data_IF_997070065502
#
_entry.id   IF_997070065502
#
_cell.length_a   1.000
_cell.length_b   1.000
_cell.length_c   1.000
_cell.angle_alpha   90.00
_cell.angle_beta   90.00
_cell.angle_gamma   90.00
#
_symmetry.space_group_name_H-M   'P 1'
#
loop_
_entity.id
_entity.type
_entity.pdbx_description
1 polymer ?
#
# COMPACT_ATOMS: atom_id res chain seq x y z
N UNK A 1 -10.24 -20.62 6.67
CA UNK A 1 -11.03 -19.36 6.49
C UNK A 1 -10.97 -17.61 6.56
N UNK A 2 -10.61 -17.41 5.96
CA UNK A 2 -9.86 -16.36 5.15
C UNK A 2 -11.24 -15.33 6.09
N UNK A 3 -10.89 -14.66 7.32
CA UNK A 3 -11.72 -13.95 7.61
C UNK A 3 -12.20 -12.62 6.82
N UNK A 4 -13.81 -12.42 6.86
CA UNK A 4 -14.44 -11.50 6.12
C UNK A 4 -14.15 -9.62 6.08
N UNK A 5 -13.73 -9.79 7.01
CA UNK A 5 -13.18 -8.16 7.49
C UNK A 5 -11.77 -8.06 6.72
N UNK A 6 -10.82 -8.68 7.00
CA UNK A 6 -9.35 -8.40 6.06
C UNK A 6 -9.64 -8.38 4.87
N UNK A 7 -10.56 -9.52 4.54
CA UNK A 7 -10.76 -9.22 2.95
C UNK A 7 -11.22 -7.62 2.66
N UNK A 8 -11.78 -7.12 3.41
CA UNK A 8 -13.04 -5.66 2.87
C UNK A 8 -11.30 -5.08 3.53
N UNK A 9 -10.68 -4.78 4.64
CA UNK A 9 -10.13 -4.29 4.82
C UNK A 9 -8.30 -4.06 3.67
N UNK A 10 -8.47 -4.94 3.20
CA UNK A 10 -7.05 -5.12 1.74
C UNK A 10 -8.20 -4.45 0.37
N UNK A 11 -9.30 -4.64 -0.09
CA UNK A 11 -10.32 -4.29 -0.68
C UNK A 11 -10.22 -2.74 -0.53
N UNK A 12 -10.58 -2.36 0.77
CA UNK A 12 -10.88 -0.63 1.19
C UNK A 12 -9.26 0.12 0.87
N UNK A 13 -8.09 -0.92 1.07
CA UNK A 13 -6.65 -0.52 0.84
C UNK A 13 -6.29 0.20 -0.57
N UNK A 14 -6.34 -1.05 -0.98
CA UNK A 14 -6.78 -0.92 -2.67
C UNK A 14 -7.55 -0.17 -3.65
N UNK A 15 -8.62 0.16 -3.25
CA UNK A 15 -9.63 0.92 -3.11
C UNK A 15 -9.21 2.49 -3.37
N UNK A 16 -8.66 2.88 -1.94
CA UNK A 16 -8.20 3.88 -2.05
C UNK A 16 -6.74 3.97 -2.64
N UNK A 17 -6.05 3.17 -2.78
CA UNK A 17 -5.05 3.63 -3.55
C UNK A 17 -5.17 3.92 -5.09
N UNK A 18 -6.25 3.53 -5.43
CA UNK A 18 -6.71 3.40 -6.90
C UNK A 18 -7.21 4.40 -7.69
N UNK A 19 -7.96 5.22 -6.13
CA UNK A 19 -8.77 6.70 -6.14
C UNK A 19 -7.73 7.63 -5.75
N UNK A 20 -6.67 7.53 -5.18
CA UNK A 20 -5.85 8.26 -4.90
C UNK A 20 -4.57 8.54 -6.12
N UNK A 21 -4.57 7.24 -6.52
CA UNK A 21 -4.00 7.33 -8.20
C UNK A 21 -4.38 8.01 -9.14
N UNK A 22 -6.14 7.83 -9.30
CA UNK A 22 -6.61 8.23 -10.32
C UNK A 22 -6.44 9.58 -9.73
N UNK A 23 -6.80 9.96 -9.05
CA UNK A 23 -6.93 11.51 -8.22
C UNK A 23 -5.77 12.32 -8.88
N UNK A 24 -4.09 11.79 -8.18
CA UNK A 24 -2.98 12.31 -8.69
C UNK A 24 -2.66 12.31 -10.49
N UNK A 25 -3.08 11.38 -10.83
CA UNK A 25 -2.81 11.33 -12.29
C UNK A 25 -3.54 12.38 -12.99
N UNK A 26 -4.92 12.75 -12.98
CA UNK A 26 -6.03 13.71 -12.98
C UNK A 26 -4.93 14.93 -13.12
N UNK A 27 -4.27 15.23 -11.69
CA UNK A 27 -3.72 16.58 -11.21
C UNK A 27 -2.74 16.82 -11.94
N UNK A 28 -1.59 15.30 -12.11
CA UNK A 28 -0.23 15.60 -13.10
C UNK A 28 -1.19 15.46 -14.47
N UNK A 29 -1.62 15.24 -14.91
CA UNK A 29 -2.24 15.53 -16.61
C UNK A 29 -2.68 17.00 -16.74
N UNK A 30 -3.26 17.61 -15.59
CA UNK A 30 -4.13 19.00 -15.61
C UNK A 30 -2.57 19.77 -15.16
N UNK A 31 -1.55 19.40 -14.78
CA UNK A 31 -0.49 20.29 -14.41
C UNK A 31 0.25 20.05 -15.75
N UNK A 32 0.66 19.02 -16.38
CA UNK A 32 1.22 18.70 -17.70
C UNK A 32 0.56 19.75 -18.80
N UNK A 33 -0.73 19.80 -19.06
CA UNK A 33 -1.47 20.90 -19.74
C UNK A 33 -1.30 22.17 -19.33
N UNK A 34 -1.13 22.35 -18.14
CA UNK A 34 -0.78 23.79 -18.12
C UNK A 34 0.56 24.33 -17.95
N UNK A 35 1.63 23.35 -17.79
CA UNK A 35 2.78 23.43 -17.99
C UNK A 35 3.27 23.80 -19.88
N UNK A 36 2.45 23.07 -20.58
CA UNK A 36 2.19 23.75 -22.21
C UNK A 36 1.35 24.23 -22.89
N UNK A 37 0.39 25.21 -22.13
CA UNK A 37 -0.17 26.30 -22.60
C UNK A 37 0.22 27.79 -21.79
N UNK A 38 0.60 27.19 -20.96
CA UNK A 38 1.09 28.34 -19.86
C UNK A 38 3.22 28.34 -19.58
N UNK A 39 4.11 27.91 -20.59
CA UNK A 39 5.17 27.90 -20.21
C UNK A 39 6.12 29.25 -19.71
N UNK A 40 5.34 30.53 -20.00
CA UNK A 40 5.84 32.08 -19.40
C UNK A 40 5.55 31.73 -18.22
N UNK A 41 4.89 31.50 -17.43
CA UNK A 41 5.03 31.35 -15.84
C UNK A 41 6.12 30.44 -15.25
N UNK A 42 6.96 31.54 -15.44
CA UNK A 42 8.69 30.95 -14.34
C UNK A 42 8.70 31.92 -13.07
N UNK A 43 8.68 30.43 -11.94
CA UNK A 43 9.33 30.90 -10.76
C UNK A 43 11.00 31.92 -11.00
N UNK A 44 10.41 33.18 -10.88
CA UNK A 44 11.51 34.29 -10.39
C UNK A 44 11.73 34.21 -9.02
N UNK A 45 12.82 33.48 -8.89
CA UNK A 45 13.32 33.90 -7.38
C UNK A 45 14.68 34.60 -7.80
N UNK A 46 15.10 36.16 -7.74
CA UNK A 46 15.91 36.83 -7.58
C UNK A 46 15.91 36.76 -9.41
N UNK A 47 17.62 36.34 -9.53
CA UNK A 47 18.08 36.89 -11.26
C UNK A 47 18.09 35.35 -11.99
N UNK A 48 17.43 34.21 -11.27
CA UNK A 48 16.91 32.58 -11.90
C UNK A 48 15.74 32.90 -12.13
N UNK A 49 15.57 32.58 -13.67
CA UNK A 49 14.29 32.19 -14.25
C UNK A 49 13.92 30.49 -14.04
N UNK A 50 13.84 30.03 -13.58
CA UNK A 50 13.77 28.44 -13.70
C UNK A 50 12.27 27.78 -13.89
N UNK A 51 11.82 26.63 -14.76
CA UNK A 51 10.77 26.28 -15.25
C UNK A 51 10.06 26.18 -14.13
N UNK A 52 9.00 26.31 -13.46
CA UNK A 52 8.48 25.88 -12.03
C UNK A 52 7.28 24.35 -12.22
N UNK A 53 7.06 25.01 -13.60
CA UNK A 53 6.13 23.56 -13.85
C UNK A 53 6.95 21.74 -13.69
N UNK A 54 8.29 21.81 -14.34
CA UNK A 54 9.25 20.40 -14.22
C UNK A 54 9.10 19.96 -12.76
N UNK A 55 9.71 20.67 -12.01
CA UNK A 55 10.07 20.43 -10.56
C UNK A 55 8.31 20.07 -9.91
N UNK A 56 7.71 20.72 -10.17
CA UNK A 56 5.95 20.93 -9.77
C UNK A 56 5.71 19.78 -9.80
N UNK A 57 5.54 19.09 -11.15
CA UNK A 57 5.38 17.86 -11.83
C UNK A 57 5.98 16.23 -11.07
N UNK A 58 7.19 16.97 -11.18
CA UNK A 58 7.78 15.76 -10.33
C UNK A 58 7.51 15.61 -9.24
N UNK A 59 7.19 16.56 -8.28
CA UNK A 59 7.14 16.68 -6.77
C UNK A 59 5.79 15.89 -6.83
N UNK A 60 4.39 16.55 -7.63
CA UNK A 60 3.20 15.50 -7.50
C UNK A 60 3.33 13.93 -7.90
N UNK A 61 4.63 13.41 -8.83
CA UNK A 61 4.29 12.08 -9.32
C UNK A 61 4.83 11.36 -7.98
N UNK A 62 6.00 12.12 -7.19
CA UNK A 62 6.46 11.91 -6.45
C UNK A 62 5.69 11.13 -5.05
N UNK A 63 4.91 12.22 -4.83
CA UNK A 63 3.85 12.46 -3.49
C UNK A 63 2.99 11.00 -3.91
N UNK A 64 2.62 11.34 -5.28
CA UNK A 64 1.65 9.95 -5.42
C UNK A 64 2.05 8.53 -5.92
N UNK A 65 2.84 8.49 -6.10
CA UNK A 65 3.74 7.15 -6.38
C UNK A 65 3.95 6.75 -4.21
N UNK A 66 4.75 7.80 -3.99
CA UNK A 66 5.41 7.18 -2.49
C UNK A 66 3.56 6.90 -1.92
N UNK A 67 2.48 7.70 -2.05
CA UNK A 67 1.31 7.41 -1.29
C UNK A 67 0.48 5.98 -1.83
N UNK A 68 0.91 5.84 -2.93
CA UNK A 68 -0.09 4.21 -3.24
C UNK A 68 0.73 3.28 -3.01
N UNK A 69 2.57 3.44 -3.20
CA UNK A 69 3.85 2.27 -2.16
C UNK A 69 3.36 1.77 -1.13
N UNK A 70 2.84 2.99 -0.33
CA UNK A 70 2.36 3.09 1.22
C UNK A 70 0.99 2.39 1.06
N UNK A 71 0.03 2.20 0.33
CA UNK A 71 -1.41 2.05 0.45
C UNK A 71 -1.06 0.52 0.07
N UNK A 72 -0.21 0.02 -0.82
CA UNK A 72 0.15 -1.41 -1.45
C UNK A 72 1.13 -2.27 -0.48
N UNK A 73 2.16 -1.37 0.01
CA UNK A 73 2.72 -2.27 1.39
C UNK A 73 2.15 -2.36 2.62
N UNK A 74 1.11 -1.63 2.90
CA UNK A 74 0.30 -2.10 3.99
C UNK A 74 -1.17 -2.88 4.01
N UNK A 75 -1.79 -2.84 2.64
CA UNK A 75 -2.54 -3.93 2.01
C UNK A 75 -1.62 -5.38 2.13
N UNK A 76 0.17 -5.39 1.61
CA UNK A 76 0.43 -6.70 2.09
C UNK A 76 0.85 -6.83 3.16
N UNK A 77 1.20 -5.94 3.99
CA UNK A 77 1.46 -6.23 5.96
C UNK A 77 0.12 -7.04 6.07
N UNK A 78 -0.92 -6.34 5.88
CA UNK A 78 -2.03 -6.84 6.25
C UNK A 78 -2.09 -8.32 6.23
N UNK A 79 -2.19 -8.84 4.70
CA UNK A 79 -2.23 -9.99 4.44
C UNK A 79 -1.26 -11.03 4.82
N UNK A 80 0.08 -10.08 4.80
CA UNK A 80 0.76 -11.40 5.69
C UNK A 80 0.65 -11.71 7.04
N UNK A 81 0.56 -10.35 7.64
CA UNK A 81 0.36 -10.59 9.16
C UNK A 81 -1.10 -11.67 9.35
N UNK A 82 -1.88 -11.77 8.93
CA UNK A 82 -3.08 -12.50 8.32
C UNK A 82 -2.69 -14.27 8.29
N UNK A 83 -1.10 -14.47 7.37
CA UNK A 83 -0.65 -15.74 7.42
C UNK A 83 -0.19 -16.22 8.53
N UNK A 84 0.60 -15.33 9.37
CA UNK A 84 1.29 -15.66 10.20
C UNK A 84 0.33 -15.77 11.40
N UNK A 85 -0.74 -15.71 11.65
CA UNK A 85 -2.24 -16.07 12.60
C UNK A 85 -2.47 -17.16 12.40
N UNK A 86 -3.00 -17.30 10.93
CA UNK A 86 -3.38 -18.68 10.44
C UNK A 86 -2.30 -19.82 10.56
N UNK A 87 -0.81 -19.24 10.62
CA UNK A 87 -0.06 -20.58 10.69
C UNK A 87 -0.36 -21.09 11.98
N UNK A 88 -0.21 -19.79 13.09
CA UNK A 88 -0.27 -20.06 14.68
C UNK A 88 -1.77 -20.87 15.38
N UNK A 89 -2.95 -20.31 15.04
CA UNK A 89 -4.10 -21.15 14.95
C UNK A 89 -4.40 -22.76 14.27
N UNK A 90 -3.52 -22.54 13.20
CA UNK A 90 -3.41 -24.21 12.77
C UNK A 90 -2.85 -25.00 13.72
N UNK A 91 -2.88 -25.62 14.90
CA UNK A 91 -2.19 -26.49 15.87
C UNK A 91 -1.48 -27.41 14.80
N UNK A 92 -0.53 -27.57 15.43
CA UNK A 92 0.47 -28.57 14.57
C UNK A 92 -0.11 -29.79 15.38
N UNK A 93 -0.34 -31.02 14.02
CA UNK A 93 -1.00 -31.89 13.87
C UNK A 93 0.06 -32.88 15.40
N UNK A 94 1.60 -32.70 15.42
CA UNK A 94 2.61 -33.28 16.50
C UNK A 94 2.00 -32.81 17.60
N UNK A 95 1.46 -31.50 17.90
CA UNK A 95 0.74 -31.28 19.55
C UNK A 95 -0.32 -32.35 19.90
N UNK A 96 -1.34 -32.75 18.78
CA UNK A 96 -2.03 -33.88 19.28
C UNK A 96 -1.56 -35.52 19.31
N UNK A 97 -0.67 -35.56 18.51
CA UNK A 97 0.33 -36.87 18.50
C UNK A 97 0.87 -37.03 19.88
N UNK A 98 1.73 -35.76 19.84
CA UNK A 98 2.38 -35.96 21.67
C UNK A 98 1.28 -36.47 22.66
N UNK A 99 0.26 -35.30 22.76
CA UNK A 99 -0.64 -35.58 23.89
C UNK A 99 -1.13 -36.98 23.89
N UNK A 100 -1.74 -37.39 22.63
CA UNK A 100 -2.44 -39.19 22.77
C UNK A 100 -1.40 -40.19 22.82
N UNK A 101 -0.19 -39.76 22.84
CA UNK A 101 1.30 -40.68 23.47
C UNK A 101 1.04 -40.89 24.52
N UNK A 102 1.30 -39.22 25.45
CA UNK A 102 1.58 -39.38 26.42
C UNK A 102 0.51 -39.64 27.77
N UNK A 103 -0.75 -39.72 27.19
CA UNK A 103 -1.90 -39.94 27.53
C UNK A 103 -1.80 -41.87 27.89
N UNK A 104 -1.36 -42.43 26.89
CA UNK A 104 -1.33 -43.86 26.27
C UNK A 104 -0.50 -44.13 27.19
N UNK A 105 0.95 -43.63 27.87
CA UNK A 105 2.02 -43.86 28.89
C UNK A 105 1.67 -43.87 30.22
N UNK A 106 0.74 -43.08 30.59
CA UNK A 106 0.00 -42.88 32.18
C UNK A 106 -1.04 -44.01 32.82
N UNK A 107 -1.65 -44.74 31.16
CA UNK A 107 -2.73 -45.65 31.84
C UNK A 107 -2.26 -47.14 31.82
N UNK A 108 -0.77 -47.44 31.46
CA UNK A 108 -0.09 -48.36 32.08
C UNK A 108 0.79 -48.31 33.12
#
# INVERSE_FOLDING_TARGET
MRSPEIRQTVRLLRGAALLFGLLGLSIALWLADKAIRYPHILARQGSAAAPLWIPMLLFVLVCIGASIFLFLRAARRVAQGEDLYARRHRRHPSERAASTRNSAVSTS
#
